data_IF_234883843609
#
_entry.id   IF_234883843609
#
_cell.length_a   1.000
_cell.length_b   1.000
_cell.length_c   1.000
_cell.angle_alpha   90.00
_cell.angle_beta   90.00
_cell.angle_gamma   90.00
#
_symmetry.space_group_name_H-M   'P 1'
#
loop_
_entity.id
_entity.type
_entity.pdbx_description
1 polymer ?
#
# COMPACT_ATOMS: atom_id res chain seq x y z
N UNK A 1 0.74 -4.14 -11.31
CA UNK A 1 0.58 -3.38 -10.44
C UNK A 1 -1.10 -3.12 -9.74
N UNK A 2 -1.32 -3.11 -8.53
CA UNK A 2 -2.73 -2.85 -8.42
C UNK A 2 -2.63 -1.28 -8.25
N UNK A 3 -3.24 -0.32 -8.96
CA UNK A 3 -2.69 1.51 -8.93
C UNK A 3 -4.03 2.06 -7.40
N UNK A 4 -3.76 3.24 -6.97
CA UNK A 4 -4.09 3.94 -5.87
C UNK A 4 -5.87 3.85 -6.27
N UNK A 5 -6.54 4.01 -7.06
CA UNK A 5 -7.51 4.00 -7.33
C UNK A 5 -8.47 2.72 -7.45
N UNK A 6 -7.78 1.78 -7.08
CA UNK A 6 -8.27 0.49 -7.32
C UNK A 6 -8.28 -0.14 -5.95
N UNK A 7 -7.56 0.64 -4.89
CA UNK A 7 -7.59 0.58 -3.56
C UNK A 7 -8.61 1.11 -2.40
N UNK A 8 -9.04 0.35 -1.95
CA UNK A 8 -10.10 0.64 -0.63
C UNK A 8 -9.42 1.55 0.63
N UNK A 9 -9.45 2.95 0.50
CA UNK A 9 -8.97 3.82 1.53
C UNK A 9 -9.90 4.62 2.12
N UNK A 10 -10.33 4.41 3.22
CA UNK A 10 -10.95 5.38 4.05
C UNK A 10 -10.88 6.49 4.16
N UNK A 11 -11.91 7.40 3.69
CA UNK A 11 -11.99 8.52 4.02
C UNK A 11 -11.94 9.47 2.48
N UNK A 12 -11.32 8.52 1.42
CA UNK A 12 -11.01 8.83 0.07
C UNK A 12 -11.37 9.60 -0.81
N UNK A 13 -12.89 9.59 -0.18
CA UNK A 13 -14.22 10.24 -1.13
C UNK A 13 -14.01 11.50 -0.41
N UNK A 14 -13.47 12.27 0.11
CA UNK A 14 -13.69 13.62 1.05
C UNK A 14 -12.58 14.57 0.61
N UNK A 15 -12.22 15.07 -0.12
CA UNK A 15 -11.21 15.67 -0.68
C UNK A 15 -10.75 16.93 0.22
N UNK A 16 -11.06 17.10 1.81
CA UNK A 16 -10.50 17.78 3.31
C UNK A 16 -9.40 16.74 3.72
N UNK A 17 -9.47 15.18 3.29
CA UNK A 17 -8.78 13.95 3.92
C UNK A 17 -8.32 13.57 2.35
N UNK A 18 -8.57 13.50 1.19
CA UNK A 18 -7.29 12.62 0.40
C UNK A 18 -7.37 13.51 -0.83
N UNK A 19 -6.51 13.90 -1.43
CA UNK A 19 -6.22 14.26 -2.79
C UNK A 19 -5.84 13.11 -3.91
N UNK A 20 -6.26 13.33 -5.04
CA UNK A 20 -5.67 12.71 -5.77
C UNK A 20 -5.03 13.21 -6.89
N UNK A 21 -3.83 13.74 -6.31
CA UNK A 21 -3.03 14.00 -7.95
C UNK A 21 -2.52 12.96 -9.03
N UNK A 22 -2.38 13.54 -10.11
CA UNK A 22 -1.98 12.43 -10.95
C UNK A 22 -0.56 12.61 -11.22
N UNK A 23 0.20 11.76 -11.42
CA UNK A 23 1.95 11.23 -11.74
C UNK A 23 1.87 11.14 -12.69
N UNK A 24 3.08 11.68 -14.05
CA UNK A 24 3.70 11.10 -15.05
C UNK A 24 4.45 10.07 -15.00
N UNK A 25 4.16 9.28 -15.32
CA UNK A 25 5.64 7.97 -15.48
C UNK A 25 6.74 8.35 -16.93
N UNK A 26 7.71 7.99 -16.12
CA UNK A 26 8.59 8.19 -17.31
C UNK A 26 8.31 7.09 -18.63
N UNK A 27 7.24 6.54 -18.18
CA UNK A 27 6.36 5.38 -19.99
C UNK A 27 5.49 6.65 -20.18
N UNK A 28 5.67 7.89 -20.02
CA UNK A 28 4.17 8.97 -20.66
C UNK A 28 2.99 8.27 -20.03
N UNK A 29 2.56 7.53 -19.18
CA UNK A 29 1.41 7.07 -18.49
C UNK A 29 1.43 7.84 -17.57
N UNK A 30 -0.03 8.63 -17.41
CA UNK A 30 -0.59 9.41 -15.99
C UNK A 30 -1.38 7.90 -15.06
N UNK A 31 -0.64 8.34 -14.04
CA UNK A 31 -1.77 7.89 -12.81
C UNK A 31 -2.41 8.63 -11.38
N UNK A 32 -3.30 8.24 -11.33
CA UNK A 32 -3.43 8.90 -9.73
C UNK A 32 -2.66 8.65 -8.69
N UNK A 33 -2.13 8.76 -7.50
CA UNK A 33 -2.24 8.58 -6.53
C UNK A 33 -2.85 9.36 -5.57
N UNK A 34 -2.87 8.64 -4.44
CA UNK A 34 -3.66 9.33 -2.77
C UNK A 34 -2.84 9.91 -2.27
N UNK A 35 -2.70 11.11 -1.83
CA UNK A 35 -2.07 11.91 -0.86
C UNK A 35 -2.94 11.91 0.05
N UNK A 36 -2.55 11.63 1.38
CA UNK A 36 -3.55 12.28 3.00
C UNK A 36 -3.25 13.93 3.01
N UNK A 37 -4.25 14.46 3.05
CA UNK A 37 -3.82 15.90 3.66
C UNK A 37 -3.94 16.19 5.43
N UNK A 38 -4.75 15.32 5.65
CA UNK A 38 -4.88 14.99 7.57
C UNK A 38 -5.57 14.31 7.66
N UNK A 39 -5.18 12.89 8.55
CA UNK A 39 -6.07 11.90 9.25
C UNK A 39 -5.62 10.97 10.21
N UNK A 40 -6.28 10.86 11.39
CA UNK A 40 -6.04 10.18 12.62
C UNK A 40 -6.39 8.70 12.48
N UNK A 41 -6.82 8.29 11.07
CA UNK A 41 -6.87 7.03 10.89
C UNK A 41 -6.80 6.63 9.79
N UNK A 42 -5.64 5.61 9.46
CA UNK A 42 -4.97 5.20 8.37
C UNK A 42 -5.54 3.75 8.19
N UNK A 43 -6.49 3.80 6.99
CA UNK A 43 -6.96 2.06 6.75
C UNK A 43 -6.91 2.35 4.86
N UNK A 44 -5.83 1.15 4.59
CA UNK A 44 -5.53 1.01 2.86
C UNK A 44 -6.04 -0.50 2.77
N UNK A 45 -7.12 -0.57 1.63
CA UNK A 45 -7.05 -2.10 1.56
C UNK A 45 -6.66 -2.39 -0.02
N UNK A 46 -6.25 -3.73 -0.50
CA UNK A 46 -6.45 -3.62 -1.75
C UNK A 46 -6.66 -5.49 -1.80
N UNK A 47 -6.90 -5.75 -2.69
CA UNK A 47 -7.43 -7.66 -2.77
C UNK A 47 -6.41 -7.48 -4.63
N UNK A 48 -6.04 -9.04 -4.67
CA UNK A 48 -5.96 -9.40 -6.08
C UNK A 48 -6.26 -10.61 -6.23
N UNK A 49 -6.25 -11.38 -7.13
CA UNK A 49 -6.87 -13.06 -7.09
C UNK A 49 -5.12 -13.33 -7.73
N UNK A 50 -5.05 -14.74 -7.18
CA UNK A 50 -4.08 -15.15 -7.09
C UNK A 50 -3.61 -15.89 -8.42
N UNK A 51 -4.72 -15.89 -9.01
CA UNK A 51 -4.78 -16.91 -10.19
C UNK A 51 -4.32 -16.45 -11.15
N UNK A 52 -3.87 -15.41 -11.34
CA UNK A 52 -3.68 -14.10 -12.26
C UNK A 52 -2.08 -14.24 -12.43
N UNK A 53 -1.50 -15.10 -11.61
CA UNK A 53 -0.09 -15.07 -11.21
C UNK A 53 0.51 -16.24 -11.94
N UNK A 54 1.38 -16.49 -12.12
CA UNK A 54 2.46 -17.92 -12.58
C UNK A 54 2.49 -18.72 -11.47
N UNK A 55 2.08 -19.95 -11.92
CA UNK A 55 1.83 -20.99 -10.92
C UNK A 55 3.27 -21.73 -10.21
N UNK A 56 3.92 -21.47 -9.12
CA UNK A 56 4.91 -22.09 -8.79
C UNK A 56 6.00 -21.17 -8.75
N UNK A 57 5.86 -19.62 -8.90
CA UNK A 57 6.66 -18.45 -8.94
C UNK A 57 6.57 -18.04 -7.60
N UNK A 58 7.60 -17.61 -6.64
CA UNK A 58 7.18 -17.14 -5.57
C UNK A 58 7.23 -15.14 -5.71
N UNK A 59 6.25 -14.94 -4.99
CA UNK A 59 6.09 -13.24 -5.42
C UNK A 59 6.43 -12.53 -4.17
N UNK A 60 6.81 -11.28 -4.48
CA UNK A 60 7.05 -9.93 -3.64
C UNK A 60 5.65 -9.38 -3.68
N UNK A 61 4.62 -8.86 -2.55
CA UNK A 61 3.99 -7.54 -2.41
C UNK A 61 4.69 -6.79 -1.50
N UNK A 62 4.27 -5.30 -2.35
CA UNK A 62 4.74 -4.20 -1.71
C UNK A 62 4.24 -3.07 -1.98
N UNK A 63 3.64 -2.10 -1.01
CA UNK A 63 3.14 -0.81 -1.12
C UNK A 63 4.42 0.19 -2.23
N UNK A 64 4.04 0.69 -2.58
CA UNK A 64 4.47 2.43 -3.12
C UNK A 64 4.11 3.75 -2.83
N UNK A 65 5.27 4.35 -1.48
CA UNK A 65 4.91 5.13 -1.03
C UNK A 65 5.79 6.20 -1.75
N UNK A 66 5.52 7.63 -1.33
CA UNK A 66 5.88 8.96 -0.98
C UNK A 66 5.96 9.66 0.44
N UNK A 67 6.79 9.92 0.95
CA UNK A 67 6.31 10.79 2.57
C UNK A 67 6.75 12.44 2.14
N UNK A 68 5.89 13.16 1.98
CA UNK A 68 6.47 14.63 1.61
C UNK A 68 6.97 14.91 2.16
N UNK A 69 7.61 16.52 1.90
CA UNK A 69 8.43 17.21 2.88
C UNK A 69 7.57 17.82 3.66
N UNK A 70 6.36 17.56 4.00
CA UNK A 70 5.45 18.99 4.89
C UNK A 70 4.49 17.87 5.84
N UNK A 71 5.33 16.61 5.52
CA UNK A 71 4.15 15.09 6.13
C UNK A 71 4.87 15.11 7.92
N UNK A 72 4.07 15.00 8.61
CA UNK A 72 3.66 15.27 9.64
C UNK A 72 3.48 14.03 10.86
N UNK A 73 3.10 13.85 11.85
CA UNK A 73 2.51 13.04 12.75
C UNK A 73 2.81 11.83 13.09
N UNK A 74 3.95 10.83 11.89
CA UNK A 74 4.59 9.80 11.35
C UNK A 74 5.22 9.01 12.40
N UNK A 75 4.77 9.48 13.86
CA UNK A 75 5.95 8.96 15.04
C UNK A 75 5.51 7.81 15.34
N UNK A 76 4.24 6.89 15.43
CA UNK A 76 3.56 5.70 15.48
C UNK A 76 4.16 5.06 14.08
N UNK A 77 4.69 3.94 14.00
CA UNK A 77 4.74 2.42 13.06
C UNK A 77 3.72 2.58 12.61
N UNK A 78 3.17 2.24 11.70
CA UNK A 78 1.59 1.58 10.67
C UNK A 78 2.03 -0.06 10.94
N UNK A 79 0.94 -0.40 10.84
CA UNK A 79 0.55 -2.09 10.14
C UNK A 79 1.28 -2.33 8.71
N UNK A 80 1.81 -3.28 8.14
CA UNK A 80 1.37 -4.09 7.12
C UNK A 80 1.07 -5.03 6.64
N UNK A 81 0.33 -5.68 6.56
CA UNK A 81 -0.34 -7.19 6.59
C UNK A 81 -0.74 -7.72 4.83
N UNK A 82 -0.28 -8.80 4.93
CA UNK A 82 -0.40 -9.91 3.91
C UNK A 82 -1.54 -11.08 3.60
N UNK A 83 -2.51 -11.49 3.29
CA UNK A 83 -3.64 -12.13 3.94
C UNK A 83 -3.44 -13.12 2.59
N UNK A 84 -3.56 -14.62 2.97
CA UNK A 84 -3.30 -15.75 1.48
C UNK A 84 -4.53 -15.95 1.60
N UNK A 85 -5.32 -17.01 0.38
CA UNK A 85 -6.45 -16.95 0.17
C UNK A 85 -6.93 -18.69 0.82
N UNK A 86 -6.09 -19.45 1.84
CA UNK A 86 -6.21 -20.11 3.05
C UNK A 86 -6.10 -19.39 4.08
N UNK A 87 -6.21 -18.16 4.37
CA UNK A 87 -6.55 -17.66 5.39
C UNK A 87 -4.54 -17.25 6.47
N UNK A 88 -3.74 -17.80 5.77
CA UNK A 88 -2.11 -17.29 6.17
C UNK A 88 -1.98 -15.71 5.95
N UNK A 89 -1.64 -15.38 7.68
CA UNK A 89 -1.34 -14.19 7.28
C UNK A 89 0.52 -13.91 7.90
N UNK A 90 0.90 -12.99 7.37
CA UNK A 90 2.47 -12.02 7.34
C UNK A 90 1.96 -10.72 7.26
N UNK A 91 2.13 -9.94 8.98
CA UNK A 91 2.42 -8.46 9.13
C UNK A 91 3.56 -8.18 9.74
N UNK A 92 4.04 -7.28 9.46
CA UNK A 92 5.06 -6.29 10.42
C UNK A 92 4.67 -4.78 10.63
N UNK A 93 5.66 -3.93 11.63
CA UNK A 93 5.08 -2.68 11.26
C UNK A 93 6.21 -1.90 11.02
N UNK A 94 6.44 -1.07 10.16
CA UNK A 94 7.02 -0.05 9.25
C UNK A 94 6.99 1.66 9.90
N UNK A 95 7.95 1.81 10.21
CA UNK A 95 8.82 3.44 11.01
C UNK A 95 8.35 4.37 9.35
N UNK A 96 7.14 4.88 9.10
CA UNK A 96 6.95 5.94 8.08
C UNK A 96 8.21 6.97 8.26
N UNK A 97 8.13 7.58 9.98
CA UNK A 97 9.38 8.87 9.26
C UNK A 97 10.49 8.20 9.36
N UNK A 98 10.89 7.31 8.69
CA UNK A 98 12.40 6.40 8.87
C UNK A 98 12.40 6.49 7.13
N UNK A 99 11.45 6.72 6.36
CA UNK A 99 11.62 7.10 4.89
C UNK A 99 12.38 7.98 4.57
N UNK A 100 13.24 7.88 3.75
CA UNK A 100 13.76 9.56 3.07
C UNK A 100 12.48 9.77 2.47
N UNK A 101 11.90 11.62 2.67
CA UNK A 101 11.11 12.67 2.32
C UNK A 101 11.13 12.43 0.71
N UNK A 102 10.37 13.32 0.16
CA UNK A 102 10.35 13.09 -1.46
C UNK A 102 10.65 11.96 -2.41
N UNK A 103 11.15 10.91 -1.69
CA UNK A 103 11.85 9.65 -2.64
C UNK A 103 10.32 8.91 -2.62
N UNK A 104 10.35 7.86 -3.67
CA UNK A 104 9.12 7.05 -3.70
C UNK A 104 10.04 5.55 -3.04
N UNK A 105 9.65 5.06 -2.46
CA UNK A 105 10.00 3.81 -1.76
C UNK A 105 9.10 2.70 -1.36
N UNK A 106 9.46 1.16 -1.76
CA UNK A 106 8.60 0.23 -1.55
C UNK A 106 8.88 0.09 -0.72
N UNK A 107 7.52 -0.12 0.50
CA UNK A 107 7.32 -0.87 1.73
C UNK A 107 6.84 -2.69 1.63
N UNK A 108 7.71 -3.30 1.65
CA UNK A 108 7.70 -4.96 1.73
C UNK A 108 6.06 -4.97 2.36
N UNK A 109 5.19 -6.33 2.10
CA UNK A 109 4.34 -6.45 3.21
C UNK A 109 4.88 -7.53 3.19
N UNK A 110 5.02 -9.11 2.18
CA UNK A 110 4.88 -9.86 2.42
C UNK A 110 5.69 -10.64 1.14
N UNK A 111 5.71 -12.13 1.60
CA UNK A 111 5.87 -12.56 -0.05
C UNK A 111 5.23 -14.43 0.12
N UNK A 112 4.85 -14.49 -0.84
CA UNK A 112 4.36 -15.79 -1.47
C UNK A 112 4.50 -16.94 -2.35
N UNK A 113 4.34 -17.97 -2.69
CA UNK A 113 4.60 -18.40 -3.97
C UNK A 113 3.33 -18.51 -3.95
N UNK A 114 2.66 -18.22 -5.55
CA UNK A 114 1.49 -18.73 -6.28
C UNK A 114 1.21 -20.20 -6.42
N UNK A 115 -0.06 -20.52 -6.01
CA UNK A 115 -0.30 -21.96 -6.28
C UNK A 115 -1.17 -22.32 -6.93
N UNK A 116 -1.50 -22.84 -7.41
CA UNK A 116 -2.89 -23.27 -8.27
C UNK A 116 -3.93 -24.20 -6.96
N UNK A 117 -3.54 -24.50 -6.59
CA UNK A 117 -4.11 -25.58 -5.18
C UNK A 117 -4.39 -24.78 -4.06
N UNK A 118 -4.21 -23.50 -3.93
CA UNK A 118 -4.77 -22.36 -2.93
C UNK A 118 -4.89 -21.07 -4.19
N UNK A 119 -6.66 -21.36 -4.91
CA UNK A 119 -7.10 -20.17 -5.47
C UNK A 119 -7.93 -19.26 -4.30
N UNK A 120 -8.03 -18.08 -5.18
CA UNK A 120 -8.58 -16.99 -4.52
C UNK A 120 -8.18 -16.07 -4.65
N UNK A 121 -8.38 -14.71 -3.57
CA UNK A 121 -8.01 -13.41 -3.45
C UNK A 121 -7.14 -13.43 -2.48
N UNK A 122 -6.06 -12.68 -2.39
CA UNK A 122 -4.90 -12.47 -1.18
C UNK A 122 -5.69 -10.88 -1.35
N UNK A 123 -5.37 -10.67 -0.05
CA UNK A 123 -6.24 -9.33 0.39
C UNK A 123 -4.23 -8.67 0.98
N UNK A 124 -4.27 -7.41 1.06
CA UNK A 124 -3.20 -6.91 1.19
C UNK A 124 -3.49 -5.53 2.10
N UNK A 125 -2.98 -4.69 3.00
CA UNK A 125 -3.46 -3.60 3.74
C UNK A 125 -1.92 -2.78 4.93
N UNK A 126 -2.69 -1.71 4.82
CA UNK A 126 -1.27 -0.54 5.26
C UNK A 126 -2.57 -0.16 6.22
N UNK A 127 -2.16 -0.13 7.77
CA UNK A 127 -3.13 0.61 8.60
C UNK A 127 -2.46 1.42 10.11
N UNK A 128 -3.25 2.16 10.20
CA UNK A 128 -2.35 2.71 11.99
C UNK A 128 -3.87 3.51 12.55
N UNK A 129 -4.48 3.12 13.33
CA UNK A 129 -5.95 3.44 14.06
C UNK A 129 -6.10 3.70 15.35
N UNK A 130 -5.08 3.15 16.42
CA UNK A 130 -4.50 3.18 17.57
C UNK A 130 -4.08 4.49 18.51
N UNK A 131 -3.56 5.20 17.54
CA UNK A 131 -2.99 6.23 18.10
C UNK A 131 -4.04 7.24 18.55
N UNK A 132 -5.14 7.60 17.47
CA UNK A 132 -5.23 8.91 17.59
C UNK A 132 -4.75 10.01 17.01
N UNK A 133 -3.75 9.97 16.69
CA UNK A 133 -2.15 11.22 16.13
C UNK A 133 -3.15 11.25 15.10
N UNK A 134 -3.20 12.60 14.52
CA UNK A 134 -3.35 12.95 13.07
C UNK A 134 -2.16 12.62 12.52
N UNK A 135 -2.23 12.26 11.37
CA UNK A 135 -0.89 12.09 10.33
C UNK A 135 -1.35 12.66 8.97
N UNK A 136 -0.31 13.28 8.30
CA UNK A 136 -0.59 13.76 6.81
C UNK A 136 0.64 13.97 6.26
N UNK A 137 0.32 13.95 4.43
CA UNK A 137 1.71 14.14 3.57
C UNK A 137 2.39 12.73 2.71
N UNK A 138 1.65 11.60 3.80
CA UNK A 138 1.80 10.00 2.80
C UNK A 138 1.01 10.16 1.59
N UNK A 139 1.70 10.11 0.53
CA UNK A 139 1.12 9.52 -0.98
C UNK A 139 1.44 8.37 -1.11
N UNK A 140 0.68 7.64 -1.81
CA UNK A 140 0.41 6.22 -2.30
C UNK A 140 -0.16 6.24 -3.36
N UNK A 141 1.20 5.52 -4.15
CA UNK A 141 1.15 5.17 -5.84
C UNK A 141 0.09 3.81 -6.07
N UNK A 142 0.26 3.17 -5.11
CA UNK A 142 -0.67 1.53 -5.65
C UNK A 142 -0.01 0.53 -4.60
N UNK A 143 0.35 -0.58 -5.39
CA UNK A 143 0.75 -1.97 -4.71
C UNK A 143 1.43 -2.98 -6.24
N UNK A 144 2.83 -2.89 -5.66
CA UNK A 144 3.62 -4.05 -6.83
C UNK A 144 3.51 -5.50 -6.05
N UNK A 145 3.06 -6.03 -7.10
CA UNK A 145 2.90 -7.53 -6.63
C UNK A 145 3.88 -7.87 -7.87
N UNK A 146 5.42 -8.27 -7.55
CA UNK A 146 6.28 -9.20 -9.16
C UNK A 146 6.71 -10.32 -8.83
N UNK A 147 7.35 -10.76 -9.32
CA UNK A 147 8.20 -12.20 -8.97
C UNK A 147 9.50 -12.15 -8.39
N UNK A 148 9.45 -12.62 -7.53
CA UNK A 148 11.07 -12.60 -6.59
C UNK A 148 11.72 -14.14 -7.50
N UNK A 149 13.17 -13.65 -7.90
CA UNK A 149 13.89 -13.96 -8.39
C UNK A 149 14.76 -14.81 -7.15
#
# INVERSE_FOLDING_TARGET
>A
MVYARDLSISWAEDDRNWLWPSLQETSGVVIDAAEMINECWLEVHGQFETTKLSPGTLYEVAFVVKLKASADGWDVPVNVSLTLPDGSKQWHEVKLKEIPREQWKEILVGEFRASPEIPGDMEFSMYEYDSGKWNRGLVIKGVIIRPKN
#
